data_IF_526041229816
#
_entry.id   IF_526041229816
#
_cell.length_a   1.000
_cell.length_b   1.000
_cell.length_c   1.000
_cell.angle_alpha   90.00
_cell.angle_beta   90.00
_cell.angle_gamma   90.00
#
_symmetry.space_group_name_H-M   'P 1'
#
loop_
_entity.id
_entity.type
_entity.pdbx_description
1 polymer ?
#
# COMPACT_ATOMS: atom_id res chain seq x y z
N UNK A 1 30.32 5.59 -1.64
CA UNK A 1 30.06 6.04 -0.58
C UNK A 1 31.18 7.49 -0.35
N UNK A 2 30.32 8.49 -0.38
CA UNK A 2 30.28 10.22 -0.26
C UNK A 2 31.51 10.21 0.61
N UNK A 3 32.71 10.38 -0.06
CA UNK A 3 33.65 10.45 1.06
C UNK A 3 33.85 12.18 1.49
N UNK A 4 32.62 12.89 1.34
CA UNK A 4 32.63 14.52 1.79
C UNK A 4 31.70 14.78 2.93
N UNK A 5 31.82 13.92 3.66
CA UNK A 5 30.73 13.47 5.33
C UNK A 5 31.60 12.19 6.17
N UNK A 6 32.72 12.32 6.92
CA UNK A 6 32.99 11.18 7.10
C UNK A 6 32.52 10.66 8.66
N UNK A 7 32.14 11.76 9.36
CA UNK A 7 31.23 12.04 10.36
C UNK A 7 29.82 11.51 10.59
N UNK A 8 29.01 11.94 9.07
CA UNK A 8 27.51 11.44 8.77
C UNK A 8 27.89 9.73 8.45
N UNK A 9 28.83 9.82 7.65
CA UNK A 9 28.72 7.67 7.62
C UNK A 9 28.44 7.35 8.90
N UNK A 10 29.57 7.42 9.53
CA UNK A 10 30.05 7.02 11.05
C UNK A 10 28.50 6.60 11.84
N UNK A 11 27.81 8.04 11.91
CA UNK A 11 26.85 8.00 12.46
C UNK A 11 25.31 7.60 11.49
N UNK A 12 24.97 7.09 10.90
CA UNK A 12 24.33 6.57 9.80
C UNK A 12 24.91 4.82 10.15
N UNK A 13 26.19 4.13 10.04
CA UNK A 13 26.56 3.36 10.47
C UNK A 13 26.25 2.40 11.61
N UNK A 14 26.43 3.84 12.51
CA UNK A 14 25.61 3.21 13.80
C UNK A 14 24.04 3.20 14.54
N UNK A 15 23.18 4.03 13.33
CA UNK A 15 22.22 3.95 13.55
C UNK A 15 22.02 3.04 12.38
N UNK A 16 22.01 2.01 11.62
CA UNK A 16 21.96 0.88 11.27
C UNK A 16 22.35 -0.29 11.60
N UNK A 17 23.62 -0.41 12.72
CA UNK A 17 23.72 -1.05 13.28
C UNK A 17 23.05 -1.63 14.63
N UNK A 18 21.58 -0.37 14.76
CA UNK A 18 20.72 -0.37 15.76
C UNK A 18 19.44 -0.42 15.30
N UNK A 19 18.97 -0.82 14.32
CA UNK A 19 17.83 -0.86 13.36
C UNK A 19 17.03 0.35 13.05
N UNK A 20 17.57 1.46 13.50
CA UNK A 20 17.20 2.81 13.57
C UNK A 20 17.19 3.57 12.14
N UNK A 21 15.90 4.36 11.69
CA UNK A 21 16.15 4.85 10.80
C UNK A 21 16.94 6.34 10.54
N UNK A 22 18.08 6.19 9.59
CA UNK A 22 19.08 6.84 8.53
C UNK A 22 18.27 8.27 7.97
N UNK A 23 18.84 9.30 8.75
CA UNK A 23 18.12 10.40 8.10
C UNK A 23 18.58 10.76 6.62
N UNK A 24 18.34 10.89 6.00
CA UNK A 24 18.12 11.43 4.50
C UNK A 24 18.94 10.09 3.60
N UNK A 25 18.72 9.08 4.10
CA UNK A 25 18.79 8.07 3.88
C UNK A 25 17.35 7.31 3.28
N UNK A 26 17.16 6.66 2.19
CA UNK A 26 15.73 6.08 1.84
C UNK A 26 15.52 4.81 3.15
N UNK A 27 14.63 4.70 4.15
CA UNK A 27 14.13 3.26 4.52
C UNK A 27 13.68 2.24 4.47
N UNK A 28 14.49 0.58 4.61
CA UNK A 28 13.78 0.36 3.02
C UNK A 28 12.41 -0.32 4.01
N UNK A 29 11.99 -0.08 5.45
CA UNK A 29 10.42 -0.59 5.62
C UNK A 29 9.22 0.36 5.18
N UNK A 30 9.95 1.63 5.63
CA UNK A 30 9.46 2.46 4.37
C UNK A 30 8.90 2.43 3.15
N UNK A 31 10.00 2.01 2.27
CA UNK A 31 9.98 1.82 1.00
C UNK A 31 9.14 0.08 0.44
N UNK A 32 9.27 -0.90 1.75
CA UNK A 32 7.95 -1.89 1.68
C UNK A 32 6.57 -1.69 2.18
N UNK A 33 6.47 -0.71 3.05
CA UNK A 33 5.00 -0.20 2.85
C UNK A 33 4.33 0.82 1.61
N UNK A 34 5.00 1.60 1.09
CA UNK A 34 4.72 2.35 0.18
C UNK A 34 4.51 1.54 -1.11
N UNK A 35 5.38 0.54 -1.22
CA UNK A 35 5.48 -0.06 -2.59
C UNK A 35 4.34 -0.54 -3.49
N UNK A 36 4.07 -0.84 -4.36
CA UNK A 36 2.07 -0.95 -5.24
C UNK A 36 2.08 -2.94 -4.67
N UNK A 37 2.96 -3.31 -4.37
CA UNK A 37 2.72 -4.63 -4.24
C UNK A 37 2.14 -4.59 -2.35
N UNK A 38 2.19 -3.79 -1.59
CA UNK A 38 1.34 -3.52 -0.18
C UNK A 38 0.66 -2.95 -0.66
N UNK A 39 0.44 -1.93 -1.53
CA UNK A 39 -1.30 -1.31 -1.83
C UNK A 39 -1.97 -2.63 -2.52
N UNK A 40 -1.21 -3.35 -3.31
CA UNK A 40 -2.12 -4.26 -4.00
C UNK A 40 -2.91 -4.97 -2.57
N UNK A 41 -2.01 -6.03 -1.67
CA UNK A 41 -2.37 -6.59 -0.14
C UNK A 41 -3.55 -5.87 0.54
N UNK A 42 -3.13 -4.38 0.75
CA UNK A 42 -4.17 -3.45 1.60
C UNK A 42 -5.42 -3.53 0.98
N UNK A 43 -5.39 -3.38 -0.49
CA UNK A 43 -6.92 -2.97 -1.08
C UNK A 43 -7.88 -4.23 -1.29
N UNK A 44 -6.86 -5.57 -1.45
CA UNK A 44 -7.23 -6.69 -1.17
C UNK A 44 -8.24 -7.29 -0.25
N UNK A 45 -7.18 -6.57 1.04
CA UNK A 45 -8.06 -6.73 2.55
C UNK A 45 -9.51 -6.26 2.65
N UNK A 46 -9.28 -5.03 2.50
CA UNK A 46 -10.50 -3.56 2.43
C UNK A 46 -11.46 -4.05 1.44
N UNK A 47 -11.30 -4.48 0.05
CA UNK A 47 -12.10 -5.51 -0.86
C UNK A 47 -12.92 -6.16 0.07
N UNK A 48 -12.33 -7.48 0.39
CA UNK A 48 -12.61 -8.37 1.15
C UNK A 48 -13.74 -8.32 2.59
N UNK A 49 -13.20 -6.93 3.01
CA UNK A 49 -14.31 -6.72 3.96
C UNK A 49 -15.34 -5.84 3.88
N UNK A 50 -15.12 -5.59 2.79
CA UNK A 50 -16.76 -4.42 2.00
C UNK A 50 -17.19 -5.99 1.37
N UNK A 51 -16.88 -6.84 0.78
CA UNK A 51 -17.70 -8.01 0.56
C UNK A 51 -19.06 -7.94 1.02
N UNK A 52 -18.98 -8.64 2.13
CA UNK A 52 -20.43 -8.35 3.24
C UNK A 52 -21.79 -7.79 3.01
N UNK A 53 -20.92 -6.96 2.42
CA UNK A 53 -21.92 -5.07 2.83
C UNK A 53 -22.26 -4.96 1.31
N UNK A 54 -21.82 -5.75 0.22
CA UNK A 54 -22.56 -5.62 -0.86
C UNK A 54 -24.08 -6.10 -0.99
N UNK A 55 -24.85 -4.73 -1.15
CA UNK A 55 -26.13 -5.37 -1.34
C UNK A 55 -26.67 -6.59 -2.55
N UNK A 56 -27.08 -7.23 -2.03
CA UNK A 56 -27.81 -8.65 -2.81
C UNK A 56 -28.45 -7.49 -3.86
N UNK A 57 -27.27 -8.43 -5.05
CA UNK A 57 -27.91 -7.90 -6.60
C UNK A 57 -28.96 -7.36 -6.88
N UNK A 58 -29.36 -5.74 -6.77
CA UNK A 58 -30.19 -5.86 -7.20
C UNK A 58 -31.29 -6.25 -8.64
N UNK A 59 -31.86 -7.20 -8.50
CA UNK A 59 -32.53 -8.04 -9.38
C UNK A 59 -32.88 -7.38 -10.42
N UNK A 60 -32.41 -6.87 -11.49
CA UNK A 60 -32.57 -5.84 -12.63
C UNK A 60 -33.92 -6.99 -12.96
N UNK A 61 -34.63 -6.20 -12.74
CA UNK A 61 -35.97 -6.24 -13.72
C UNK A 61 -35.69 -6.46 -14.78
N UNK A 62 -36.25 -7.27 -15.77
CA UNK A 62 -36.21 -7.18 -17.17
C UNK A 62 -36.88 -5.85 -17.64
N UNK A 63 -35.72 -5.30 -17.88
CA UNK A 63 -36.19 -3.76 -18.59
C UNK A 63 -37.37 -3.92 -19.88
N UNK A 64 -38.65 -4.25 -19.47
CA UNK A 64 -40.17 -3.80 -20.48
C UNK A 64 -39.80 -3.91 -22.19
N UNK A 65 -39.50 -5.05 -22.25
CA UNK A 65 -39.02 -5.58 -23.65
C UNK A 65 -40.16 -6.33 -24.16
N UNK A 66 -41.68 -6.33 -23.34
CA UNK A 66 -42.71 -6.85 -23.77
C UNK A 66 -44.30 -6.32 -23.53
N UNK A 67 -44.75 -6.03 -24.87
CA UNK A 67 -45.75 -5.77 -24.88
C UNK A 67 -46.10 -4.01 -25.23
N UNK A 68 -46.97 -3.78 -26.45
CA UNK A 68 -47.82 -3.99 -27.27
C UNK A 68 -47.20 -2.82 -28.42
N UNK A 69 -47.58 -3.17 -29.22
CA UNK A 69 -48.72 -2.58 -30.41
C UNK A 69 -48.41 -1.26 -31.39
#
# INVERSE_FOLDING_TARGET
MDARTPLYSELAAQWMARGATVPGAPDPEWQRLVSYEALLVEVESVLRDLRPHRAPETRLLPGRGAAST
#
